data_IF_057379834281
#
_entry.id   IF_057379834281
#
_cell.length_a   1.000
_cell.length_b   1.000
_cell.length_c   1.000
_cell.angle_alpha   90.00
_cell.angle_beta   90.00
_cell.angle_gamma   90.00
#
_symmetry.space_group_name_H-M   'P 1'
#
loop_
_entity.id
_entity.type
_entity.pdbx_description
1 polymer ?
#
# COMPACT_ATOMS: atom_id res chain seq x y z
N UNK A 1 1.03 -5.15 -18.28
CA UNK A 1 -0.47 -4.32 -18.40
C UNK A 1 -0.58 -4.49 -16.48
N UNK A 2 -0.69 -3.32 -15.68
CA UNK A 2 -0.63 -2.88 -14.29
C UNK A 2 -1.92 -3.34 -13.59
N UNK A 3 -2.85 -4.07 -14.58
CA UNK A 3 -4.26 -3.85 -14.48
C UNK A 3 -4.75 -5.05 -13.73
N UNK A 4 -5.31 -5.14 -11.88
CA UNK A 4 -5.84 -6.01 -11.57
C UNK A 4 -6.94 -7.02 -11.97
N UNK A 5 -6.65 -7.44 -13.79
CA UNK A 5 -7.56 -8.18 -14.28
C UNK A 5 -7.92 -9.41 -13.44
N UNK A 6 -9.17 -9.93 -13.62
CA UNK A 6 -9.56 -10.77 -13.10
C UNK A 6 -9.46 -10.80 -11.39
N UNK A 7 -9.60 -10.18 -10.93
CA UNK A 7 -9.04 -9.94 -9.24
C UNK A 7 -7.47 -10.37 -8.74
N UNK A 8 -6.47 -10.56 -9.92
CA UNK A 8 -5.48 -11.12 -9.41
C UNK A 8 -4.34 -10.78 -8.72
N UNK A 9 -4.75 -9.29 -8.30
CA UNK A 9 -4.26 -8.46 -7.14
C UNK A 9 -4.58 -9.10 -6.41
N UNK A 10 -5.99 -9.49 -5.61
CA UNK A 10 -6.55 -8.96 -4.51
C UNK A 10 -5.93 -9.89 -3.55
N UNK A 11 -5.21 -9.69 -2.53
CA UNK A 11 -3.58 -10.04 -1.60
C UNK A 11 -3.26 -8.99 -0.86
N UNK A 12 -4.81 -8.98 0.56
CA UNK A 12 -4.23 -8.59 1.31
C UNK A 12 -4.47 -8.59 2.84
N UNK A 13 -5.06 -8.07 3.90
CA UNK A 13 -5.58 -7.97 5.09
C UNK A 13 -6.65 -7.48 5.26
N UNK A 14 -8.16 -7.86 5.62
CA UNK A 14 -9.27 -6.96 6.35
C UNK A 14 -9.71 -7.07 7.02
N UNK A 15 -10.71 -6.30 8.16
CA UNK A 15 -10.33 -5.34 8.50
C UNK A 15 -8.97 -5.42 9.12
N UNK A 16 -8.17 -4.48 9.16
CA UNK A 16 -6.51 -4.36 9.93
C UNK A 16 -6.50 -2.64 10.13
N UNK A 17 -7.24 -2.51 11.72
CA UNK A 17 -6.85 -1.44 12.37
C UNK A 17 -5.74 -1.42 13.48
N UNK A 18 -4.90 -0.37 13.54
CA UNK A 18 -4.26 0.08 14.97
C UNK A 18 -5.06 0.65 16.18
N UNK A 19 -4.72 -0.02 17.03
CA UNK A 19 -5.19 0.93 18.31
C UNK A 19 -4.68 2.26 18.78
N UNK A 20 -3.64 2.75 18.16
CA UNK A 20 -2.92 4.39 18.12
C UNK A 20 -2.07 4.68 17.21
N UNK A 21 -2.10 6.23 16.41
CA UNK A 21 -1.33 6.66 15.68
C UNK A 21 0.52 7.00 16.68
N UNK A 22 0.96 6.09 16.07
CA UNK A 22 2.55 6.29 15.70
C UNK A 22 3.31 7.69 14.71
N UNK A 23 2.69 7.57 13.75
CA UNK A 23 3.06 7.85 12.27
C UNK A 23 3.11 9.29 12.51
N UNK A 24 4.37 10.23 12.11
CA UNK A 24 4.44 11.73 12.41
C UNK A 24 3.74 11.88 10.63
N UNK A 25 3.28 13.37 11.47
CA UNK A 25 2.35 14.25 10.37
C UNK A 25 2.86 14.52 9.01
N UNK A 26 4.33 14.62 9.03
CA UNK A 26 4.66 15.22 7.05
C UNK A 26 4.63 13.44 6.79
N UNK A 27 4.40 12.76 7.16
CA UNK A 27 4.83 11.55 6.80
C UNK A 27 3.18 10.94 6.36
N UNK A 28 1.71 11.61 6.28
CA UNK A 28 0.43 11.40 6.68
C UNK A 28 0.14 11.41 4.56
N UNK A 29 -0.73 10.89 4.71
CA UNK A 29 -1.52 10.71 3.32
C UNK A 29 -2.59 11.10 2.68
N UNK A 30 -3.61 10.95 3.97
CA UNK A 30 -4.71 11.23 4.29
C UNK A 30 -4.94 12.59 5.02
N UNK A 31 -5.62 13.76 5.55
CA UNK A 31 -5.89 14.35 6.25
C UNK A 31 -4.58 15.25 7.08
N UNK A 32 -3.34 15.07 6.12
CA UNK A 32 -2.63 15.60 6.82
C UNK A 32 -2.03 16.93 7.59
N UNK A 33 -3.25 17.54 7.53
CA UNK A 33 -3.54 18.67 8.19
C UNK A 33 -3.93 18.84 9.84
N UNK A 34 -4.51 17.42 10.09
CA UNK A 34 -5.56 17.28 11.00
C UNK A 34 -4.85 16.64 12.44
N UNK A 35 -4.67 17.47 12.94
CA UNK A 35 -4.28 16.81 14.44
C UNK A 35 -4.73 16.35 15.98
N UNK A 36 -6.40 16.15 15.25
CA UNK A 36 -7.09 14.61 15.99
C UNK A 36 -8.69 15.31 15.85
N UNK A 37 -9.13 14.91 16.37
CA UNK A 37 -10.90 14.68 16.61
C UNK A 37 -11.31 14.77 15.50
N UNK A 38 -12.70 14.43 15.67
CA UNK A 38 -13.39 14.08 14.38
C UNK A 38 -13.09 14.03 12.88
N UNK A 39 -11.95 15.36 12.28
CA UNK A 39 -11.65 15.32 11.37
C UNK A 39 -10.66 14.08 10.83
N UNK A 40 -10.29 13.54 12.31
CA UNK A 40 -9.06 12.26 12.00
C UNK A 40 -9.77 11.19 11.76
N UNK A 41 -10.45 11.26 10.79
CA UNK A 41 -10.73 9.91 10.48
C UNK A 41 -10.12 8.65 10.03
N UNK A 42 -8.71 9.15 9.79
CA UNK A 42 -8.20 8.21 8.90
C UNK A 42 -7.68 7.53 10.55
N UNK A 43 -7.40 8.15 11.89
CA UNK A 43 -6.44 7.73 12.57
C UNK A 43 -6.08 6.40 13.22
N UNK A 44 -6.87 5.30 12.82
CA UNK A 44 -7.07 4.23 13.18
C UNK A 44 -6.44 3.03 12.09
N UNK A 45 -5.84 3.69 10.99
CA UNK A 45 -5.83 3.05 9.81
C UNK A 45 -4.47 2.50 9.54
N UNK A 46 -4.12 1.86 8.78
CA UNK A 46 -2.66 0.77 9.38
C UNK A 46 -1.52 1.70 9.24
N UNK A 47 -1.46 2.49 7.95
CA UNK A 47 -0.64 3.57 8.17
C UNK A 47 -0.35 4.92 8.99
N UNK A 48 -1.42 4.86 9.72
CA UNK A 48 -1.36 5.71 10.94
C UNK A 48 -0.13 4.66 12.48
N UNK A 49 0.17 3.74 12.05
CA UNK A 49 0.59 3.10 12.90
C UNK A 49 1.45 2.14 12.04
N UNK A 50 2.20 2.14 11.17
CA UNK A 50 3.39 1.63 10.23
C UNK A 50 3.86 0.23 10.78
N UNK A 51 3.25 -0.37 10.22
CA UNK A 51 4.01 -2.09 10.57
C UNK A 51 3.18 -2.84 11.67
N UNK A 52 2.21 -1.46 12.04
CA UNK A 52 2.07 -2.40 13.53
C UNK A 52 0.52 -3.09 13.56
N UNK A 53 -0.50 -3.10 12.43
CA UNK A 53 -1.80 -3.64 11.89
C UNK A 53 -1.73 -5.19 11.71
N UNK A 54 -2.41 -5.89 12.18
CA UNK A 54 -2.42 -7.44 11.84
C UNK A 54 -2.99 -8.13 10.76
N UNK A 55 -1.87 -8.67 9.96
CA UNK A 55 -2.10 -9.40 8.72
C UNK A 55 -2.38 -10.81 9.23
N UNK A 56 -3.25 -11.36 8.22
CA UNK A 56 -3.58 -12.66 8.14
C UNK A 56 -2.77 -13.79 7.51
N UNK A 57 -2.55 -14.52 7.83
CA UNK A 57 -1.73 -15.62 7.67
C UNK A 57 -0.03 -15.28 7.28
N UNK A 58 0.76 -15.93 6.57
CA UNK A 58 2.85 -15.70 6.16
C UNK A 58 2.59 -14.65 6.52
N UNK A 59 2.39 -13.57 5.65
CA UNK A 59 2.70 -12.05 5.70
C UNK A 59 3.01 -12.04 4.09
N UNK A 60 2.30 -12.87 3.26
CA UNK A 60 1.88 -13.16 1.75
C UNK A 60 1.29 -12.52 1.22
N UNK A 61 -0.18 -11.97 1.96
CA UNK A 61 -1.39 -12.08 1.47
C UNK A 61 -2.37 -12.95 1.63
N UNK A 62 -3.56 -12.84 2.09
CA UNK A 62 -5.11 -13.40 2.06
C UNK A 62 -5.16 -13.28 0.98
N UNK A 63 -6.60 -13.88 0.00
CA UNK A 63 -7.17 -14.00 -0.87
C UNK A 63 -8.37 -13.48 -1.05
N UNK A 64 -8.93 -12.20 -1.26
CA UNK A 64 -10.15 -11.44 -1.00
C UNK A 64 -10.08 -10.82 0.28
N UNK A 65 -9.02 -10.42 0.95
CA UNK A 65 -8.41 -9.82 2.36
C UNK A 65 -8.97 -10.79 3.46
N UNK A 66 -9.19 -11.79 3.85
CA UNK A 66 -9.59 -12.46 4.82
C UNK A 66 -10.62 -13.52 4.72
N UNK A 67 -11.47 -14.45 5.47
CA UNK A 67 -12.35 -15.07 5.43
C UNK A 67 -13.74 -14.59 4.94
N UNK A 68 -14.13 -13.18 5.49
CA UNK A 68 -15.45 -12.60 5.70
C UNK A 68 -15.55 -12.05 3.94
N UNK A 69 -16.04 -12.27 3.29
CA UNK A 69 -16.64 -12.24 1.78
C UNK A 69 -17.28 -10.13 1.95
N UNK A 70 -16.37 -9.43 1.94
CA UNK A 70 -16.18 -7.69 1.91
C UNK A 70 -16.60 -7.58 0.14
N UNK A 71 -17.51 -6.31 0.10
CA UNK A 71 -17.32 -5.46 -1.33
C UNK A 71 -15.81 -4.81 -1.10
N UNK A 72 -15.44 -4.09 -2.49
CA UNK A 72 -14.16 -3.21 -2.66
C UNK A 72 -13.09 -4.11 -2.41
N UNK A 73 -12.83 -5.36 -3.38
CA UNK A 73 -12.26 -6.46 -3.41
C UNK A 73 -11.45 -7.32 -1.97
N UNK A 74 -12.96 -7.14 -1.44
CA UNK A 74 -12.91 -8.22 -0.32
C UNK A 74 -13.94 -9.55 -0.74
N UNK A 75 -13.65 -9.74 -1.92
CA UNK A 75 -14.10 -11.32 -2.72
C UNK A 75 -12.42 -11.77 -3.15
N UNK A 76 -11.75 -13.26 -2.95
CA UNK A 76 -10.97 -13.97 -3.72
C UNK A 76 -11.39 -13.86 -5.03
N UNK A 77 -10.47 -13.78 -5.61
CA UNK A 77 -10.43 -14.29 -7.24
C UNK A 77 -10.68 -15.72 -7.34
N UNK A 78 -11.83 -15.48 -8.85
CA UNK A 78 -12.60 -17.05 -8.92
C UNK A 78 -11.67 -18.63 -8.35
N UNK A 79 -10.51 -18.44 -8.70
CA UNK A 79 -9.98 -19.63 -8.75
C UNK A 79 -8.91 -19.97 -7.31
N UNK A 80 -9.25 -18.98 -6.74
CA UNK A 80 -8.87 -19.14 -5.23
C UNK A 80 -9.90 -19.29 -3.86
N UNK A 81 -9.77 -19.84 -2.71
CA UNK A 81 -10.70 -20.15 -1.82
C UNK A 81 -10.67 -18.68 -1.02
N UNK A 82 -12.00 -18.11 -0.35
CA UNK A 82 -11.92 -16.78 0.63
C UNK A 82 -10.93 -17.14 1.27
N UNK A 83 -10.49 -16.04 1.71
CA UNK A 83 -9.19 -16.10 2.63
C UNK A 83 -7.98 -17.35 2.45
N UNK A 84 -7.77 -17.90 1.50
CA UNK A 84 -6.58 -18.68 1.29
C UNK A 84 -5.38 -17.84 1.38
N UNK A 85 -4.23 -18.35 2.13
CA UNK A 85 -2.92 -17.75 2.45
C UNK A 85 -2.10 -18.00 0.84
N UNK A 86 -2.04 -17.05 0.43
CA UNK A 86 -0.72 -17.02 -0.70
C UNK A 86 0.46 -17.94 -0.94
N UNK A 87 1.05 -18.09 0.61
CA UNK A 87 2.28 -19.12 0.19
C UNK A 87 1.72 -20.56 0.42
N UNK A 88 0.20 -20.73 0.84
CA UNK A 88 -0.26 -22.12 0.15
C UNK A 88 -1.15 -22.14 -1.27
N UNK A 89 -1.74 -21.19 -1.98
CA UNK A 89 -2.16 -20.82 -2.80
C UNK A 89 -1.48 -20.61 -4.62
N UNK A 90 -0.18 -20.16 -4.16
CA UNK A 90 0.47 -19.59 -5.60
C UNK A 90 1.62 -20.47 -5.70
N UNK A 91 1.57 -21.04 -6.29
CA UNK A 91 3.02 -21.76 -6.95
C UNK A 91 4.16 -20.71 -6.83
N UNK A 92 4.82 -21.46 -6.39
CA UNK A 92 6.82 -20.56 -6.22
C UNK A 92 7.11 -19.86 -8.03
N UNK A 93 7.32 -19.22 -8.29
CA UNK A 93 8.34 -18.37 -9.54
C UNK A 93 9.96 -18.99 -9.70
N UNK A 94 10.14 -18.98 -10.42
CA UNK A 94 11.56 -18.05 -10.77
C UNK A 94 12.20 -17.05 -9.90
N UNK A 95 13.04 -17.06 -9.31
CA UNK A 95 13.91 -16.68 -8.15
C UNK A 95 14.41 -15.38 -8.85
N UNK A 96 14.33 -14.38 -8.59
CA UNK A 96 15.18 -13.24 -8.87
C UNK A 96 16.82 -13.60 -8.12
N UNK A 97 17.43 -13.15 -8.73
CA UNK A 97 19.59 -13.50 -7.72
C UNK A 97 19.63 -12.11 -7.34
N UNK A 98 19.81 -12.11 -6.24
CA UNK A 98 20.28 -10.79 -5.95
C UNK A 98 21.76 -11.09 -4.75
N UNK A 99 22.70 -9.83 -4.98
CA UNK A 99 23.93 -10.23 -4.39
C UNK A 99 24.09 -9.55 -2.59
N UNK A 100 24.40 -10.03 -1.65
CA UNK A 100 24.64 -9.47 -0.39
C UNK A 100 24.98 -8.39 -0.53
N UNK A 101 25.36 -7.14 0.11
CA UNK A 101 25.85 -5.88 -0.14
C UNK A 101 25.09 -4.79 -1.18
N UNK A 102 23.99 -5.50 -2.20
CA UNK A 102 24.38 -4.97 -3.48
C UNK A 102 22.60 -3.50 -3.51
N UNK A 103 22.37 -3.03 -4.23
CA UNK A 103 21.11 -2.35 -4.50
C UNK A 103 20.53 -3.04 -5.61
N UNK A 104 19.24 -3.37 -5.40
CA UNK A 104 18.42 -3.72 -5.93
C UNK A 104 17.35 -2.87 -6.37
N UNK A 105 17.15 -3.21 -7.59
CA UNK A 105 15.56 -2.48 -7.89
C UNK A 105 14.29 -3.22 -8.27
N UNK A 106 13.34 -2.89 -7.46
CA UNK A 106 12.25 -3.60 -7.27
C UNK A 106 10.92 -2.13 -7.22
N UNK A 107 9.66 -3.12 -7.61
CA UNK A 107 8.72 -2.30 -8.30
C UNK A 107 7.47 -2.83 -7.76
N UNK A 108 6.28 -1.43 -7.59
CA UNK A 108 5.24 -2.09 -7.47
C UNK A 108 4.15 -1.03 -8.03
N UNK A 109 2.47 -1.31 -8.37
CA UNK A 109 1.42 -0.53 -9.06
C UNK A 109 0.09 -0.62 -8.46
N UNK A 110 -0.37 0.77 -8.55
CA UNK A 110 -1.62 0.94 -7.81
C UNK A 110 -2.71 0.82 -8.68
N UNK A 111 -3.78 -0.28 -8.53
CA UNK A 111 -5.02 -0.37 -8.90
C UNK A 111 -6.12 0.64 -8.82
N UNK A 112 -5.82 0.61 -7.18
CA UNK A 112 -6.52 1.80 -6.45
C UNK A 112 -5.87 2.34 -5.21
N UNK A 113 -5.97 3.38 -5.24
CA UNK A 113 -4.83 4.47 -4.71
C UNK A 113 -5.22 4.30 -3.10
N UNK A 114 -5.04 3.41 -2.04
CA UNK A 114 -5.50 3.73 -0.61
C UNK A 114 -4.89 4.45 0.34
N UNK A 115 -3.69 5.60 -0.40
CA UNK A 115 -2.58 6.21 0.15
C UNK A 115 -2.08 5.36 1.12
N UNK A 116 -1.21 5.89 2.21
CA UNK A 116 -0.34 5.50 2.90
C UNK A 116 0.77 5.21 2.50
N UNK A 117 1.81 3.97 3.21
CA UNK A 117 3.15 3.62 3.30
C UNK A 117 2.93 2.71 3.01
N UNK A 118 4.65 1.92 2.35
CA UNK A 118 5.17 0.48 2.47
C UNK A 118 6.36 0.26 2.91
N UNK A 119 6.72 -0.95 3.35
CA UNK A 119 7.65 -1.59 3.42
C UNK A 119 8.27 -2.54 2.57
N UNK A 120 9.43 -2.85 2.69
CA UNK A 120 9.97 -4.02 1.69
C UNK A 120 11.18 -5.04 2.53
N UNK A 121 10.62 -6.24 2.65
CA UNK A 121 11.38 -7.39 3.99
C UNK A 121 11.87 -8.69 3.40
N UNK A 122 12.30 -8.83 3.98
CA UNK A 122 13.10 -10.02 3.65
C UNK A 122 12.70 -11.80 4.43
N UNK A 123 12.34 -12.42 4.57
CA UNK A 123 12.20 -13.78 5.39
C UNK A 123 12.67 -14.57 4.06
N UNK A 124 14.06 -15.34 5.31
CA UNK A 124 14.77 -16.43 4.98
C UNK A 124 13.94 -17.54 5.05
N UNK A 125 14.05 -18.67 3.55
CA UNK A 125 13.58 -20.04 3.61
C UNK A 125 14.44 -20.74 3.93
N UNK A 126 14.12 -21.64 4.39
CA UNK A 126 14.78 -23.06 4.94
C UNK A 126 14.39 -24.51 4.25
N UNK A 127 15.72 -24.66 3.61
CA UNK A 127 16.37 -25.31 2.18
C UNK A 127 15.02 -26.53 2.37
N UNK A 128 15.28 -27.15 3.89
CA UNK A 128 14.35 -28.81 3.36
C UNK A 128 13.07 -28.20 4.03
N UNK A 129 12.38 -27.24 4.15
CA UNK A 129 11.07 -26.38 4.67
C UNK A 129 11.08 -25.32 3.88
N UNK A 130 10.89 -25.12 2.03
CA UNK A 130 10.50 -23.81 1.98
C UNK A 130 9.50 -22.79 2.07
N UNK A 131 8.62 -23.40 2.80
CA UNK A 131 7.66 -22.69 3.10
C UNK A 131 7.28 -22.81 4.70
N UNK A 132 7.70 -24.02 5.42
CA UNK A 132 7.41 -23.96 6.92
C UNK A 132 7.93 -23.13 7.51
N UNK A 133 7.38 -21.77 8.63
CA UNK A 133 8.07 -21.09 8.99
C UNK A 133 7.96 -19.68 8.59
N UNK A 134 7.54 -19.04 7.61
CA UNK A 134 6.98 -18.31 6.68
C UNK A 134 5.81 -17.62 7.23
N UNK A 135 5.59 -16.28 8.14
CA UNK A 135 5.25 -15.28 8.80
C UNK A 135 5.50 -13.85 8.63
N UNK A 136 4.73 -13.06 9.12
CA UNK A 136 4.93 -11.93 9.32
C UNK A 136 5.87 -11.49 10.31
N UNK A 137 5.97 -12.03 11.43
CA UNK A 137 7.38 -11.98 12.19
C UNK A 137 8.82 -12.53 11.22
N UNK A 138 8.42 -13.61 10.36
CA UNK A 138 10.04 -13.78 9.42
C UNK A 138 10.14 -12.69 8.72
N UNK A 139 9.71 -12.22 8.14
CA UNK A 139 9.72 -10.46 7.03
C UNK A 139 10.37 -9.83 8.51
N UNK A 140 10.04 -9.74 9.50
CA UNK A 140 9.99 -8.16 10.10
C UNK A 140 11.55 -8.21 11.17
N UNK A 141 12.48 -9.86 10.64
CA UNK A 141 13.56 -9.64 11.24
C UNK A 141 14.53 -9.01 10.37
N UNK A 142 13.83 -9.02 8.99
CA UNK A 142 14.87 -8.18 8.13
C UNK A 142 14.18 -7.22 7.28
N UNK A 143 13.95 -6.03 7.87
CA UNK A 143 13.39 -4.81 7.00
C UNK A 143 14.35 -4.50 6.29
N UNK A 144 14.36 -4.20 4.67
CA UNK A 144 15.12 -3.75 3.94
C UNK A 144 15.14 -1.59 4.01
N UNK A 145 16.43 -1.20 3.72
CA UNK A 145 16.15 0.19 3.59
C UNK A 145 16.18 0.16 1.97
N UNK A 146 16.04 2.06 2.43
CA UNK A 146 15.88 2.31 0.66
C UNK A 146 16.93 2.49 0.56
N UNK A 147 18.09 2.61 -1.20
CA UNK A 147 18.71 3.45 -1.27
C UNK A 147 18.93 4.98 -1.47
N UNK A 148 19.64 6.04 -1.12
CA UNK A 148 19.88 7.02 -0.91
C UNK A 148 20.98 7.87 -1.93
N UNK A 149 20.80 8.80 -2.46
CA UNK A 149 21.70 9.09 -3.34
C UNK A 149 21.81 10.48 -2.72
N UNK A 150 23.34 9.88 -1.71
CA UNK A 150 23.74 11.61 -0.89
C UNK A 150 24.27 12.59 -1.64
N UNK A 151 24.87 12.10 -3.25
CA UNK A 151 25.24 13.21 -4.21
C UNK A 151 24.41 13.93 -4.88
N UNK A 152 23.15 13.12 -5.15
CA UNK A 152 21.97 13.77 -5.70
C UNK A 152 21.03 14.35 -4.72
N UNK A 153 20.99 14.62 -3.33
CA UNK A 153 20.03 15.51 -2.60
C UNK A 153 18.96 14.69 -1.84
N UNK A 154 19.02 13.20 -1.95
CA UNK A 154 19.05 12.20 -1.37
C UNK A 154 18.11 11.23 -1.93
N UNK A 155 16.57 10.36 -1.25
CA UNK A 155 16.61 9.06 -1.65
C UNK A 155 15.13 9.52 -2.66
N UNK A 156 14.92 8.71 -3.94
CA UNK A 156 13.53 8.97 -4.92
C UNK A 156 13.00 7.45 -5.41
N UNK A 157 12.28 8.25 -5.41
CA UNK A 157 11.16 6.74 -5.99
C UNK A 157 11.21 7.33 -7.74
N UNK A 158 10.86 6.28 -8.57
CA UNK A 158 11.12 7.00 -10.12
C UNK A 158 9.42 6.35 -10.41
N UNK A 159 9.19 7.00 -10.59
CA UNK A 159 7.65 7.00 -11.73
C UNK A 159 7.24 6.71 -12.95
N UNK A 160 7.39 5.59 -13.26
CA UNK A 160 7.34 4.99 -15.07
C UNK A 160 5.45 4.68 -15.63
N UNK A 161 5.54 5.23 -16.85
CA UNK A 161 4.28 4.97 -17.60
C UNK A 161 4.65 3.59 -18.10
N UNK A 162 3.79 2.55 -17.55
CA UNK A 162 4.05 1.57 -18.26
C UNK A 162 3.36 1.53 -19.81
N UNK A 163 2.02 2.51 -20.29
CA UNK A 163 1.79 2.50 -21.31
C UNK A 163 3.08 3.31 -22.61
N UNK A 164 3.83 4.05 -21.81
CA UNK A 164 4.60 4.91 -22.61
C UNK A 164 6.17 4.51 -21.76
N UNK A 165 6.83 3.33 -22.19
CA UNK A 165 8.08 2.67 -21.41
C UNK A 165 9.83 3.40 -22.24
N UNK A 166 9.43 3.98 -23.29
CA UNK A 166 10.19 4.69 -23.50
C UNK A 166 10.61 6.46 -23.32
N UNK A 167 9.31 6.76 -22.44
CA UNK A 167 9.54 8.21 -21.89
C UNK A 167 10.67 7.71 -20.58
N UNK A 168 11.09 8.87 -20.23
CA UNK A 168 12.39 9.22 -18.83
C UNK A 168 11.33 9.29 -18.08
N UNK A 169 11.68 8.12 -16.75
CA UNK A 169 11.00 8.00 -15.33
C UNK A 169 10.60 9.60 -14.81
N UNK A 170 9.67 10.04 -13.86
CA UNK A 170 10.23 11.16 -13.17
C UNK A 170 10.54 10.79 -11.85
N UNK A 171 11.08 11.38 -11.34
CA UNK A 171 12.07 11.28 -10.33
C UNK A 171 11.45 12.16 -9.33
N UNK A 172 10.52 11.21 -7.72
CA UNK A 172 9.84 11.78 -6.80
C UNK A 172 10.44 11.31 -5.61
N UNK A 173 11.07 12.85 -4.74
CA UNK A 173 11.49 12.79 -3.75
C UNK A 173 10.87 11.70 -2.64
N UNK A 174 11.71 10.89 -2.04
CA UNK A 174 10.83 10.07 -1.30
C UNK A 174 10.84 11.02 0.27
N UNK A 175 9.42 10.26 0.64
CA UNK A 175 9.11 10.45 2.05
C UNK A 175 9.28 9.20 2.56
N UNK A 176 10.63 9.04 3.63
CA UNK A 176 10.86 7.82 4.33
C UNK A 176 10.57 8.47 5.81
N UNK A 177 10.11 7.14 6.66
CA UNK A 177 9.91 7.06 8.18
C UNK A 177 10.33 5.85 8.61
N UNK A 178 11.59 6.02 10.13
CA UNK A 178 11.84 5.12 10.80
C UNK A 178 10.80 5.48 12.23
N UNK A 179 10.30 6.48 12.52
CA UNK A 179 9.81 6.86 13.53
C UNK A 179 8.73 6.30 14.13
N UNK A 180 8.51 5.59 15.66
CA UNK A 180 6.88 4.88 15.79
C UNK A 180 6.63 3.82 14.58
N UNK A 181 7.68 2.98 13.85
CA UNK A 181 7.44 1.89 12.91
C UNK A 181 7.76 0.54 14.01
N UNK A 182 6.87 -0.59 13.21
CA UNK A 182 6.74 -1.70 13.77
C UNK A 182 7.59 -3.06 12.51
N UNK A 183 9.14 -3.54 13.26
CA UNK A 183 9.47 -3.12 14.27
C UNK A 183 10.17 -1.69 14.26
N UNK A 184 10.43 -1.39 15.18
CA UNK A 184 10.87 -0.10 15.97
C UNK A 184 12.28 0.29 14.94
N UNK A 185 12.49 1.75 14.07
CA UNK A 185 13.68 1.86 13.09
C UNK A 185 13.27 1.48 12.06
N UNK A 186 12.25 0.26 11.38
CA UNK A 186 11.87 -0.26 10.00
C UNK A 186 11.48 0.94 9.42
N UNK A 187 12.57 1.11 8.32
CA UNK A 187 12.32 2.04 7.16
C UNK A 187 11.34 1.79 6.38
N UNK A 188 9.85 2.73 6.30
CA UNK A 188 8.73 2.87 5.18
C UNK A 188 9.38 3.73 4.56
N UNK A 189 8.31 3.54 2.95
CA UNK A 189 8.41 4.54 2.46
C UNK A 189 6.51 5.34 2.08
N UNK A 190 6.50 6.43 2.36
CA UNK A 190 4.86 7.19 2.12
C UNK A 190 4.86 6.62 0.49
N UNK A 191 3.61 6.22 0.51
CA UNK A 191 3.41 5.96 -1.03
C UNK A 191 3.40 7.96 -1.93
N UNK A 192 4.05 7.93 -2.94
CA UNK A 192 3.83 9.24 -3.53
C UNK A 192 2.97 9.64 -4.65
N UNK A 193 1.89 9.25 -4.68
CA UNK A 193 0.76 9.32 -5.59
C UNK A 193 -0.38 9.99 -4.78
N UNK A 194 -0.85 11.15 -4.80
CA UNK A 194 -1.89 11.35 -3.47
C UNK A 194 -3.20 10.76 -4.33
N UNK A 195 -4.08 11.32 -3.10
CA UNK A 195 -5.53 11.07 -3.54
C UNK A 195 -5.55 12.18 -3.81
N UNK A 196 -7.35 12.44 -4.29
CA UNK A 196 -7.63 13.79 -4.14
C UNK A 196 -8.13 14.40 -3.03
N UNK A 197 -8.46 15.63 -2.49
CA UNK A 197 -9.41 16.17 -1.20
C UNK A 197 -10.21 17.14 -1.33
N UNK A 198 -10.90 16.06 -2.61
CA UNK A 198 -12.55 16.33 -3.18
C UNK A 198 -13.26 17.41 -1.76
N UNK A 199 -13.51 16.38 -1.31
CA UNK A 199 -14.64 16.84 0.25
C UNK A 199 -14.15 17.50 1.27
N UNK A 200 -12.76 17.61 1.50
CA UNK A 200 -12.27 18.33 2.75
C UNK A 200 -11.93 19.48 1.95
N UNK A 201 -11.09 20.04 0.89
CA UNK A 201 -10.87 20.97 0.03
C UNK A 201 -12.47 22.41 -0.42
N UNK A 202 -13.27 21.31 -0.02
CA UNK A 202 -14.66 22.34 -0.50
C UNK A 202 -15.32 22.43 0.98
N UNK A 203 -15.20 21.81 1.82
CA UNK A 203 -16.54 21.54 2.79
C UNK A 203 -15.46 21.19 4.07
N UNK A 204 -14.10 21.22 4.11
CA UNK A 204 -13.26 20.95 5.46
C UNK A 204 -13.61 19.63 5.71
N UNK A 205 -12.59 19.14 6.94
CA UNK A 205 -12.31 17.64 7.37
C UNK A 205 -13.50 17.35 8.50
N UNK A 206 -13.57 17.96 9.30
CA UNK A 206 -15.05 17.83 9.63
C UNK A 206 -16.34 17.76 9.47
N UNK A 207 -16.81 18.13 8.44
CA UNK A 207 -17.67 18.42 7.36
C UNK A 207 -17.88 16.99 6.64
N UNK A 208 -16.63 16.51 6.34
CA UNK A 208 -16.37 15.63 5.68
C UNK A 208 -16.79 14.13 5.95
N UNK A 209 -15.98 14.06 7.48
CA UNK A 209 -16.01 12.99 8.63
C UNK A 209 -17.67 13.13 8.84
N UNK A 210 -18.59 14.21 9.05
CA UNK A 210 -19.58 13.69 9.24
C UNK A 210 -20.94 13.46 8.07
N UNK A 211 -20.27 14.09 6.52
CA UNK A 211 -21.51 13.32 5.70
C UNK A 211 -21.09 12.30 5.14
N UNK A 212 -19.96 11.80 5.39
CA UNK A 212 -19.71 10.36 5.59
C UNK A 212 -20.09 9.38 6.86
N UNK A 213 -20.29 10.12 7.65
CA UNK A 213 -20.99 9.54 8.65
C UNK A 213 -20.47 8.52 9.60
N UNK A 214 -18.68 9.43 9.59
CA UNK A 214 -17.24 8.62 10.87
C UNK A 214 -18.09 9.46 11.91
N UNK A 215 -18.50 9.17 12.71
CA UNK A 215 -19.17 9.73 14.03
C UNK A 215 -18.34 9.44 15.07
N UNK A 216 -18.01 10.89 16.17
CA UNK A 216 -17.38 11.12 16.83
C UNK A 216 -16.35 9.90 17.98
N UNK A 217 -15.32 9.75 17.27
CA UNK A 217 -14.43 9.39 18.20
C UNK A 217 -14.69 7.52 17.90
N UNK A 218 -15.42 6.88 17.20
CA UNK A 218 -15.84 5.36 16.87
C UNK A 218 -14.66 4.83 16.21
N UNK A 219 -14.54 5.70 14.79
CA UNK A 219 -13.83 5.58 13.97
C UNK A 219 -14.82 4.99 12.72
N UNK A 220 -14.28 4.40 11.61
CA UNK A 220 -15.10 3.25 10.51
C UNK A 220 -16.25 2.14 11.59
N UNK A 221 -17.46 1.98 10.70
CA UNK A 221 -18.38 0.95 11.46
C UNK A 221 -17.86 -0.46 11.04
N UNK A 222 -17.75 -1.09 12.52
CA UNK A 222 -17.38 -2.62 11.81
C UNK A 222 -18.26 -2.96 10.50
N UNK A 223 -17.05 -4.00 9.88
CA UNK A 223 -17.30 -4.19 8.25
C UNK A 223 -18.50 -5.64 8.53
N UNK A 224 -19.31 -5.39 6.88
CA UNK A 224 -20.41 -6.31 7.16
C UNK A 224 -20.48 -6.54 6.07
N UNK A 225 -20.65 -7.93 5.84
CA UNK A 225 -20.54 -9.05 4.38
C UNK A 225 -21.44 -8.31 3.65
N UNK A 226 -21.66 -8.71 2.24
CA UNK A 226 -22.52 -8.68 1.08
C UNK A 226 -21.88 -6.83 0.78
N UNK A 227 -22.80 -7.02 -1.22
CA UNK A 227 -22.34 -5.81 -1.77
C UNK A 227 -23.16 -4.97 -2.15
N UNK A 228 -24.60 -4.74 -1.36
CA UNK A 228 -25.63 -3.96 -1.40
C UNK A 228 -25.03 -2.60 -1.08
N UNK A 229 -25.16 -1.45 -0.88
CA UNK A 229 -24.73 -0.31 -0.71
C UNK A 229 -25.84 0.10 -0.18
N UNK A 230 -26.89 -0.07 -0.33
CA UNK A 230 -28.66 0.38 0.20
C UNK A 230 -28.33 0.05 1.40
N UNK A 231 -28.42 -1.34 1.59
CA UNK A 231 -28.49 -1.80 3.06
C UNK A 231 -27.18 -2.24 3.86
N UNK A 232 -26.57 -1.69 3.47
CA UNK A 232 -24.85 -1.86 4.36
C UNK A 232 -24.34 -0.70 4.68
N UNK A 233 -24.65 0.17 6.05
CA UNK A 233 -23.77 1.28 6.41
C UNK A 233 -22.49 1.09 6.06
N UNK A 234 -21.71 0.07 6.66
CA UNK A 234 -20.24 0.39 6.36
C UNK A 234 -20.10 0.39 5.30
N UNK A 235 -20.55 0.03 4.06
CA UNK A 235 -20.03 -0.12 2.91
C UNK A 235 -20.84 1.66 2.32
N UNK A 236 -21.51 1.90 2.51
CA UNK A 236 -21.87 3.69 2.55
C UNK A 236 -20.89 4.32 3.03
N UNK A 237 -20.41 4.09 4.34
CA UNK A 237 -18.92 5.01 5.14
C UNK A 237 -18.15 5.03 3.91
N UNK A 238 -17.66 3.41 3.73
CA UNK A 238 -16.22 2.94 2.51
C UNK A 238 -16.42 4.02 1.51
N UNK A 239 -17.71 3.42 0.59
CA UNK A 239 -17.74 4.48 -0.54
C UNK A 239 -18.20 6.07 -0.56
N UNK A 240 -18.44 6.65 0.45
CA UNK A 240 -18.65 7.97 0.70
C UNK A 240 -17.03 8.70 0.93
N UNK A 241 -16.17 7.89 1.55
CA UNK A 241 -14.77 8.24 1.49
C UNK A 241 -13.97 7.86 0.52
N UNK A 242 -14.19 7.11 0.02
CA UNK A 242 -13.50 6.78 -1.68
C UNK A 242 -14.17 7.89 -3.03
N UNK A 243 -15.39 8.24 -3.01
CA UNK A 243 -15.81 9.47 -3.49
C UNK A 243 -15.23 10.59 -3.03
N UNK A 244 -15.16 10.94 -1.63
CA UNK A 244 -14.05 11.62 -1.33
C UNK A 244 -12.98 12.13 -1.88
N UNK A 245 -12.20 10.82 -2.47
CA UNK A 245 -10.58 10.65 -2.48
C UNK A 245 -10.57 10.68 -4.06
N UNK A 246 -11.97 11.20 -4.96
CA UNK A 246 -11.60 10.71 -6.26
C UNK A 246 -12.23 10.16 -6.82
N UNK A 247 -12.51 8.57 -6.73
CA UNK A 247 -12.80 7.49 -7.05
C UNK A 247 -13.96 7.94 -8.42
N UNK A 248 -13.65 7.21 -9.52
CA UNK A 248 -14.72 7.75 -10.68
C UNK A 248 -14.83 6.14 -10.82
N UNK A 249 -16.52 6.37 -9.92
CA UNK A 249 -17.31 4.22 -9.82
C UNK A 249 -18.27 4.73 -11.34
N UNK A 250 -18.67 5.49 -12.18
CA UNK A 250 -19.71 5.87 -13.28
C UNK A 250 -20.86 4.90 -12.70
N UNK A 251 -20.91 4.38 -11.53
CA UNK A 251 -22.68 3.05 -10.92
C UNK A 251 -22.31 3.28 -9.61
N UNK A 252 -22.31 4.14 -9.00
CA UNK A 252 -23.13 4.52 -7.55
C UNK A 252 -23.96 5.62 -8.00
N UNK A 253 -25.70 5.21 -7.67
CA UNK A 253 -26.29 5.88 -8.44
C UNK A 253 -26.97 6.87 -7.12
N UNK A 254 -25.68 7.42 -6.37
CA UNK A 254 -26.04 8.60 -5.14
C UNK A 254 -24.80 9.17 -5.12
N UNK A 255 -23.59 9.34 -6.22
CA UNK A 255 -23.15 10.35 -5.92
C UNK A 255 -23.25 11.44 -7.42
N UNK A 256 -23.77 12.03 -7.18
CA UNK A 256 -23.94 13.56 -8.21
C UNK A 256 -23.05 14.00 -8.88
N UNK A 257 -21.99 13.55 -9.38
CA UNK A 257 -21.35 14.44 -10.35
C UNK A 257 -20.58 13.36 -11.29
N UNK A 258 -20.41 13.45 -12.81
CA UNK A 258 -19.25 12.94 -13.23
C UNK A 258 -18.25 13.80 -12.83
N UNK A 259 -17.00 13.15 -12.79
CA UNK A 259 -16.07 13.61 -12.12
C UNK A 259 -14.70 14.07 -13.49
N UNK A 260 -14.11 15.14 -13.90
CA UNK A 260 -13.21 14.76 -14.64
C UNK A 260 -12.03 14.16 -13.90
N UNK A 261 -11.89 13.64 -15.42
CA UNK A 261 -10.21 12.76 -15.08
C UNK A 261 -9.16 13.29 -13.97
N UNK A 262 -8.66 12.27 -13.24
CA UNK A 262 -7.64 13.33 -11.66
C UNK A 262 -8.30 14.31 -10.70
N UNK A 263 -7.13 14.94 -10.08
CA UNK A 263 -8.22 15.48 -9.01
C UNK A 263 -8.19 17.03 -9.44
N UNK A 264 -8.74 17.48 -10.88
CA UNK A 264 -9.16 18.51 -11.79
C UNK A 264 -10.08 19.49 -11.12
N UNK A 265 -9.45 20.95 -11.44
CA UNK A 265 -10.03 22.03 -10.63
C UNK A 265 -11.72 22.02 -10.34
N UNK A 266 -12.54 22.38 -9.43
CA UNK A 266 -11.42 22.94 -7.80
C UNK A 266 -11.03 22.32 -6.81
N UNK A 267 -11.02 20.94 -7.19
CA UNK A 267 -10.91 20.17 -6.33
C UNK A 267 -8.78 20.17 -6.53
N UNK A 268 -8.14 20.20 -5.29
CA UNK A 268 -6.74 20.07 -4.46
C UNK A 268 -6.34 18.52 -4.71
N UNK A 269 -5.04 18.02 -4.56
CA UNK A 269 -4.50 16.77 -3.60
C UNK A 269 -4.52 16.83 -2.11
N UNK A 270 -4.11 15.78 -1.97
CA UNK A 270 -3.56 15.63 -0.20
C UNK A 270 -2.16 16.29 -0.10
N UNK A 271 -1.72 15.89 -1.18
CA UNK A 271 -0.33 16.73 -1.23
C UNK A 271 0.12 16.30 -2.92
N UNK A 272 1.47 17.51 -2.98
CA UNK A 272 1.93 18.02 -3.83
C UNK A 272 1.66 16.60 -5.31
N UNK A 273 0.87 16.85 -6.12
CA UNK A 273 1.17 15.67 -7.60
C UNK A 273 2.76 15.56 -7.63
N UNK A 274 3.34 13.96 -8.21
CA UNK A 274 4.93 13.99 -8.55
C UNK A 274 5.03 14.46 -9.98
N UNK A 275 3.82 14.69 -10.81
CA UNK A 275 3.95 14.61 -11.89
C UNK A 275 2.10 15.28 -12.12
N UNK A 276 1.71 15.75 -13.48
CA UNK A 276 0.25 16.20 -13.69
C UNK A 276 -0.16 14.74 -13.37
N UNK A 277 -1.67 14.94 -13.20
CA UNK A 277 -2.33 13.87 -13.46
C UNK A 277 -2.45 12.12 -12.98
N UNK A 278 -1.02 12.09 -11.48
CA UNK A 278 -0.36 11.66 -11.08
C UNK A 278 -1.10 11.23 -9.77
N UNK A 279 -2.79 11.87 -9.88
CA UNK A 279 -3.68 11.35 -8.36
C UNK A 279 -4.45 10.77 -8.91
N UNK A 280 -5.09 10.90 -7.23
CA UNK A 280 -6.93 10.13 -7.52
C UNK A 280 -7.05 8.77 -6.61
N UNK A 281 -8.10 8.09 -7.31
CA UNK A 281 -8.34 6.58 -6.65
C UNK A 281 -8.34 5.74 -7.47
N UNK A 282 -9.94 5.17 -7.53
CA UNK A 282 -9.65 4.06 -8.20
C UNK A 282 -10.55 4.68 -9.96
N UNK A 283 -10.19 3.81 -10.98
CA UNK A 283 -11.29 4.28 -11.66
C UNK A 283 -10.10 5.15 -13.06
N UNK A 284 -9.07 5.80 -12.62
CA UNK A 284 -8.10 6.64 -13.13
C UNK A 284 -7.41 6.04 -13.88
N UNK A 285 -7.54 6.05 -15.28
CA UNK A 285 -6.49 5.69 -16.12
C UNK A 285 -4.88 6.30 -16.27
N UNK A 286 -4.88 7.21 -16.09
CA UNK A 286 -3.37 7.67 -15.52
C UNK A 286 -2.91 6.79 -14.19
N UNK A 287 -3.42 6.58 -13.44
CA UNK A 287 -2.67 5.56 -12.14
C UNK A 287 -3.02 3.98 -12.58
N UNK A 288 -3.36 3.93 -13.22
CA UNK A 288 -3.80 2.57 -13.68
C UNK A 288 -2.23 2.06 -14.19
N UNK A 289 -1.67 3.12 -15.24
CA UNK A 289 -0.52 2.98 -15.94
C UNK A 289 0.98 3.19 -14.88
N UNK A 290 0.81 3.40 -14.03
CA UNK A 290 2.14 3.62 -13.31
C UNK A 290 2.90 2.62 -12.38
N UNK A 291 4.01 2.78 -12.59
CA UNK A 291 4.87 1.94 -11.66
C UNK A 291 5.67 2.49 -10.68
N UNK A 292 5.80 2.62 -9.66
CA UNK A 292 6.64 2.98 -8.75
C UNK A 292 7.96 2.21 -8.73
N UNK A 293 9.25 2.41 -9.11
CA UNK A 293 10.56 1.95 -9.02
C UNK A 293 10.94 2.60 -7.95
N UNK A 294 11.72 1.62 -6.83
CA UNK A 294 12.74 2.34 -6.00
C UNK A 294 13.67 1.14 -6.13
N UNK A 295 15.02 1.37 -5.30
CA UNK A 295 15.90 1.14 -4.90
C UNK A 295 16.29 0.73 -3.51
N UNK A 296 16.59 -0.30 -3.46
CA UNK A 296 16.96 -1.15 -2.26
C UNK A 296 18.55 -1.71 -1.82
N UNK A 297 18.62 -1.61 -0.51
CA UNK A 297 19.75 -2.34 -0.14
C UNK A 297 19.40 -3.36 0.22
N UNK A 298 20.78 -4.37 -0.11
CA UNK A 298 20.43 -5.71 0.24
C UNK A 298 21.66 -5.62 1.62
N UNK A 299 21.24 -6.23 2.56
CA UNK A 299 22.56 -6.15 3.80
C UNK A 299 23.65 -7.00 3.18
N UNK A 300 24.78 -6.42 3.99
CA UNK A 300 26.03 -7.38 3.33
C UNK A 300 26.22 -8.62 3.77
N UNK A 301 25.61 -8.84 5.47
CA UNK A 301 25.81 -9.83 6.36
C UNK A 301 24.59 -10.86 6.00
N UNK A 302 23.99 -10.92 4.45
CA UNK A 302 22.75 -12.02 4.77
C UNK A 302 23.60 -13.07 4.08
N UNK A 303 23.11 -14.07 4.58
CA UNK A 303 23.61 -15.25 4.47
C UNK A 303 22.94 -15.74 3.17
N UNK A 304 23.78 -16.56 2.01
CA UNK A 304 23.35 -17.05 0.74
C UNK A 304 21.97 -17.94 0.99
N UNK A 305 21.17 -18.06 -0.14
CA UNK A 305 19.82 -19.16 -0.41
C UNK A 305 18.66 -18.10 -0.52
N UNK A 306 17.96 -19.09 -0.47
CA UNK A 306 16.56 -18.72 -0.61
C UNK A 306 16.08 -17.98 0.25
N UNK A 307 15.28 -16.48 -0.27
CA UNK A 307 13.86 -15.78 0.68
C UNK A 307 13.06 -15.42 -0.06
N UNK A 308 12.15 -14.95 0.28
CA UNK A 308 10.79 -14.21 0.07
C UNK A 308 11.34 -12.41 0.44
N UNK A 309 10.89 -11.76 -0.68
CA UNK A 309 10.85 -10.64 -0.54
C UNK A 309 9.21 -10.34 0.16
N UNK A 310 8.81 -9.51 1.35
CA UNK A 310 7.68 -9.46 0.92
C UNK A 310 7.50 -7.81 0.95
N UNK A 311 6.86 -7.29 0.14
CA UNK A 311 6.29 -6.12 -0.07
C UNK A 311 4.97 -6.04 0.70
N UNK A 312 4.76 -5.13 1.95
CA UNK A 312 3.67 -4.30 2.88
C UNK A 312 3.33 -3.19 2.31
N UNK A 313 1.67 -3.05 2.24
CA UNK A 313 1.55 -1.94 2.18
C UNK A 313 0.74 -1.20 3.31
N UNK A 314 0.26 -0.42 4.03
CA UNK A 314 -0.41 -0.56 5.09
C UNK A 314 -1.01 0.90 4.82
N UNK A 315 -2.34 0.81 4.33
CA UNK A 315 -2.79 1.43 3.85
C UNK A 315 -3.76 3.03 5.23
N UNK A 316 -3.52 3.72 3.99
CA UNK A 316 -4.21 5.20 5.50
C UNK A 316 -5.72 5.61 4.84
N UNK A 317 -6.65 5.01 3.94
CA UNK A 317 -7.63 5.97 3.21
C UNK A 317 -8.86 4.15 4.11
N UNK A 318 -7.92 3.02 4.21
CA UNK A 318 -9.08 2.08 3.71
C UNK A 318 -8.62 1.11 5.17
N UNK A 319 -9.01 0.06 6.17
CA UNK A 319 -8.86 -0.85 7.62
C UNK A 319 -7.96 -2.12 6.18
N UNK A 320 -7.17 -1.88 6.05
CA UNK A 320 -6.57 -3.08 4.93
C UNK A 320 -4.83 -2.27 4.75
N UNK A 321 -4.12 -3.92 4.92
CA UNK A 321 -3.15 -4.03 4.78
C UNK A 321 -2.74 -5.17 3.59
N UNK A 322 -2.32 -4.38 2.20
CA UNK A 322 -2.02 -4.93 1.60
C UNK A 322 -0.21 -5.60 1.13
N UNK A 323 -0.33 -7.02 0.37
CA UNK A 323 0.79 -7.62 0.62
C UNK A 323 1.13 -8.30 -0.27
N UNK A 324 2.66 -8.65 -0.80
CA UNK A 324 2.68 -9.28 -1.97
C UNK A 324 4.13 -10.05 -1.70
N UNK A 325 4.20 -11.33 -2.19
CA UNK A 325 5.71 -12.22 -2.08
C UNK A 325 6.09 -12.36 -3.09
N UNK A 326 7.57 -12.29 -3.37
CA UNK A 326 8.35 -12.27 -4.50
C UNK A 326 9.68 -13.55 -4.09
N UNK A 327 9.84 -14.86 -4.96
CA UNK A 327 10.62 -15.42 -4.89
C UNK A 327 12.12 -15.16 -4.99
N UNK A 328 12.99 -14.57 -4.24
CA UNK A 328 14.58 -14.02 -4.35
C UNK A 328 15.75 -15.77 -3.84
N UNK A 329 16.82 -15.60 -4.73
CA UNK A 329 17.70 -16.18 -4.19
C UNK A 329 19.19 -15.09 -4.00
N UNK A 330 19.72 -15.11 -2.88
CA UNK A 330 21.18 -14.23 -2.04
C UNK A 330 22.31 -14.88 -2.66
N UNK A 331 22.99 -14.00 -3.32
CA UNK A 331 24.14 -14.69 -3.63
C UNK A 331 25.26 -14.19 -2.46
N UNK A 332 26.33 -14.66 -2.38
CA UNK A 332 27.62 -13.95 -1.42
C UNK A 332 28.07 -12.90 -2.35
N UNK A 333 28.19 -11.67 -1.40
CA UNK A 333 29.43 -10.33 -1.79
C UNK A 333 30.39 -11.05 -2.41
N UNK A 334 30.50 -10.60 -3.24
CA UNK A 334 31.83 -10.25 -4.64
C UNK A 334 33.09 -10.41 -2.99
N UNK A 335 33.98 -11.44 -3.09
CA UNK A 335 35.32 -11.71 -2.51
C UNK A 335 36.44 -10.45 -2.84
N UNK A 336 36.24 -9.37 -1.97
CA UNK A 336 37.79 -8.38 -2.25
C UNK A 336 39.01 -9.21 -2.97
N UNK A 337 39.58 -8.88 -3.78
CA UNK A 337 40.95 -9.30 -3.76
C UNK A 337 41.53 -9.19 -2.84
N UNK A 338 42.33 -9.86 -1.99
CA UNK A 338 43.03 -10.09 -1.35
C UNK A 338 44.49 -9.48 -1.79
N UNK A 339 44.84 -8.00 -1.35
CA UNK A 339 46.27 -7.40 -1.85
C UNK A 339 47.34 -7.84 -0.86
#
# INVERSE_FOLDING_TARGET
GTGCCGGGCLWFSQPANVDHPTLPHFARTMNPGVGGGPGDYSRYRPWRSPGAAPVLGSGCGAAGGGPMRLANGGNAPFVYKQGADAMDALPPKEPAVWTAGSEQDVAWAIAANHGGGYSLRLCKLEPSKPREGVTEECFQRTPLRFSTDAANGGAFSRIVNASAPHEPPTYVKRVTVSEGTVPAGSEWARNPIPSCSWCEGSRGVDETAQRCGMEYGLGELPPQEGTDIESNPWLQQVACLSDCAGADFGSFKNTSSPRPQGCAAPSTTQFPEPQPGASGFVGQKSLEELLIYDTVVVPEHLEPGRYLLGWRWDCEQSSQVWQSCADITIEPAPTAPVV
#
